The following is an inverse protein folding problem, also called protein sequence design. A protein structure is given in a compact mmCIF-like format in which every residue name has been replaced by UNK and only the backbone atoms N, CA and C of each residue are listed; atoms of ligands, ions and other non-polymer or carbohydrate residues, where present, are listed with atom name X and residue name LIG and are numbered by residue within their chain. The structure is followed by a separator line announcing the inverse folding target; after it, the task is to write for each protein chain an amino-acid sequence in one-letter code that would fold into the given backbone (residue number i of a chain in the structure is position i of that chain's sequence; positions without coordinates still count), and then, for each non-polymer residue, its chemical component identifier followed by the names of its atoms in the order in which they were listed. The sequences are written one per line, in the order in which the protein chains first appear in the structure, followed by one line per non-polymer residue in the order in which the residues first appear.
data_IF_350263416966
#
_entry.id   IF_350263416966
#
_cell.length_a   1.000
_cell.length_b   1.000
_cell.length_c   1.000
_cell.angle_alpha   90.00
_cell.angle_beta   90.00
_cell.angle_gamma   90.00
#
_symmetry.space_group_name_H-M   'P 1'
#
loop_
_entity.id
_entity.type
_entity.pdbx_description
1 polymer ?
#
# COMPACT_ATOMS: atom_id res chain seq x y z
N UNK A 1 -6.43 -9.55 4.63
CA UNK A 1 -7.94 -9.57 4.47
C UNK A 1 -7.83 -8.91 5.62
N UNK A 2 -9.43 -8.24 5.85
CA UNK A 2 -9.40 -7.04 7.38
C UNK A 2 -10.85 -7.26 7.46
N UNK A 3 -11.44 -7.23 8.38
CA UNK A 3 -13.04 -7.17 8.61
C UNK A 3 -13.78 -5.90 8.03
N UNK A 4 -15.07 -5.81 7.07
CA UNK A 4 -15.15 -4.94 6.53
C UNK A 4 -15.63 -3.64 6.94
N UNK A 5 -16.45 -3.95 8.06
CA UNK A 5 -17.07 -2.79 9.13
C UNK A 5 -15.66 -1.69 9.11
N UNK A 6 -14.75 -2.75 10.46
CA UNK A 6 -13.70 -2.07 10.67
C UNK A 6 -13.09 -1.69 9.26
N UNK A 7 -12.95 -1.93 8.29
CA UNK A 7 -12.32 -1.26 7.37
C UNK A 7 -13.08 0.60 6.75
N UNK A 8 -14.65 0.31 7.16
CA UNK A 8 -15.18 1.08 6.84
C UNK A 8 -14.88 2.41 7.82
N UNK A 9 -14.75 1.62 9.31
CA UNK A 9 -14.45 3.29 10.02
C UNK A 9 -13.24 3.32 10.15
N UNK A 10 -12.31 3.02 9.18
CA UNK A 10 -11.08 3.46 9.18
C UNK A 10 -10.82 4.62 7.83
N UNK A 11 -11.46 4.06 6.98
CA UNK A 11 -11.21 5.04 5.78
C UNK A 11 -12.35 6.46 6.17
N UNK A 12 -11.76 7.50 6.22
CA UNK A 12 -11.80 8.98 6.32
C UNK A 12 -11.94 9.60 4.81
N UNK A 13 -12.84 9.13 3.97
CA UNK A 13 -12.75 9.86 3.09
C UNK A 13 -14.72 9.54 2.44
N UNK A 14 -15.64 10.65 2.83
CA UNK A 14 -17.27 10.18 2.34
C UNK A 14 -16.95 10.40 0.49
N UNK A 15 -16.22 10.56 -0.31
CA UNK A 15 -15.93 10.26 -1.92
C UNK A 15 -15.55 8.82 -2.16
N UNK A 16 -14.77 7.79 -1.31
CA UNK A 16 -14.86 6.89 -1.67
C UNK A 16 -15.47 5.70 -0.75
N UNK A 17 -15.83 4.66 -1.14
CA UNK A 17 -16.54 3.27 -0.63
C UNK A 17 -15.21 2.58 -0.53
N UNK A 18 -15.33 1.35 0.85
CA UNK A 18 -14.02 0.19 1.00
C UNK A 18 -15.08 -1.09 -0.15
N UNK A 19 -14.59 -1.34 -1.51
CA UNK A 19 -14.47 -2.30 -1.76
C UNK A 19 -15.01 -3.50 -1.26
N UNK A 20 -16.07 -4.32 -0.66
CA UNK A 20 -16.48 -5.60 0.13
C UNK A 20 -16.09 -6.97 -0.87
N UNK A 21 -15.67 -7.54 -0.25
CA UNK A 21 -15.24 -8.90 -0.62
C UNK A 21 -16.29 -9.90 0.48
N UNK A 22 -15.47 -10.96 -0.13
CA UNK A 22 -17.05 -12.23 0.20
C UNK A 22 -16.37 -12.60 1.97
N UNK A 23 -17.22 -13.34 2.26
CA UNK A 23 -17.22 -12.99 4.09
C UNK A 23 -16.94 -11.98 4.99
N UNK A 24 -17.70 -10.92 4.15
CA UNK A 24 -17.64 -9.60 5.01
C UNK A 24 -16.27 -9.07 5.02
N UNK A 25 -15.12 -8.91 4.56
CA UNK A 25 -14.07 -8.71 4.16
C UNK A 25 -13.80 -7.50 3.09
N UNK A 26 -12.41 -7.13 3.56
CA UNK A 26 -11.79 -6.12 2.83
C UNK A 26 -10.86 -6.09 2.58
N UNK A 27 -9.81 -5.50 1.58
CA UNK A 27 -8.69 -5.58 0.94
C UNK A 27 -7.78 -4.60 1.72
N UNK A 28 -6.97 -5.07 2.78
CA UNK A 28 -5.80 -4.46 3.02
C UNK A 28 -4.33 -4.50 2.67
N UNK A 29 -3.27 -3.37 1.97
CA UNK A 29 -2.39 -3.84 1.47
C UNK A 29 -1.20 -3.11 2.39
N UNK A 30 -0.12 -3.68 2.64
CA UNK A 30 1.15 -3.31 3.04
C UNK A 30 2.18 -3.38 1.96
N UNK A 31 2.74 -2.66 0.94
CA UNK A 31 3.77 -2.66 -0.12
C UNK A 31 4.75 -2.08 0.41
N UNK A 32 6.15 -2.68 0.42
CA UNK A 32 7.48 -2.17 1.07
C UNK A 32 7.97 -2.67 -0.55
N UNK A 33 8.84 -1.09 -0.52
CA UNK A 33 9.78 -0.73 -1.91
C UNK A 33 10.94 -0.53 -1.19
N UNK A 34 12.22 -0.79 -2.36
CA UNK A 34 13.68 -0.54 -2.90
C UNK A 34 13.75 0.08 -3.12
N UNK A 35 13.61 1.38 -3.61
CA UNK A 35 13.80 2.33 -4.85
C UNK A 35 15.44 2.15 -5.15
N UNK A 36 15.87 1.78 -6.20
CA UNK A 36 17.45 1.81 -6.01
C UNK A 36 17.88 2.67 -7.05
N UNK A 37 17.38 2.79 -8.01
CA UNK A 37 17.80 3.53 -9.06
C UNK A 37 16.55 4.45 -9.79
N UNK A 38 16.50 5.93 -9.64
CA UNK A 38 15.38 6.94 -9.94
C UNK A 38 15.85 7.48 -11.19
N UNK A 39 15.19 8.19 -11.76
CA UNK A 39 14.91 9.14 -12.99
C UNK A 39 15.91 10.40 -12.41
N UNK A 40 15.36 10.68 -11.24
CA UNK A 40 15.29 12.27 -10.76
C UNK A 40 15.72 12.08 -9.08
N UNK A 41 16.39 11.90 -8.76
CA UNK A 41 16.57 11.93 -6.99
C UNK A 41 17.70 10.81 -6.76
N UNK A 42 17.48 11.11 -5.52
CA UNK A 42 18.45 9.93 -4.56
C UNK A 42 17.50 8.09 -4.18
N UNK A 43 18.56 7.14 -4.38
CA UNK A 43 17.54 6.03 -3.54
C UNK A 43 17.07 6.10 -2.52
N UNK A 44 15.56 5.53 -1.90
CA UNK A 44 15.06 5.74 -0.96
C UNK A 44 14.19 4.30 -0.36
N UNK A 45 13.74 3.85 0.72
CA UNK A 45 12.50 3.00 0.93
C UNK A 45 10.99 3.72 1.19
N UNK A 46 10.11 2.60 0.79
CA UNK A 46 8.70 3.34 0.86
C UNK A 46 8.11 2.21 1.68
N UNK A 47 7.20 2.97 2.41
CA UNK A 47 6.24 1.09 2.57
C UNK A 47 4.94 2.07 2.22
N UNK A 48 4.26 1.57 1.61
CA UNK A 48 2.39 2.02 1.44
C UNK A 48 1.50 0.75 2.50
N UNK A 49 0.67 1.86 3.18
CA UNK A 49 -0.69 0.74 3.35
C UNK A 49 -1.81 1.71 2.55
N UNK A 50 -2.31 0.87 2.20
CA UNK A 50 -3.57 1.21 1.62
C UNK A 50 -4.70 0.65 1.29
N UNK A 51 -6.06 0.75 0.91
CA UNK A 51 -7.41 0.15 1.31
C UNK A 51 -7.69 0.10 -0.27
N UNK A 52 -8.19 -0.91 -0.53
CA UNK A 52 -9.21 -1.42 -2.16
C UNK A 52 -10.63 -0.76 -1.62
N UNK A 53 -11.07 0.18 -2.73
CA UNK A 53 -11.80 1.30 -2.52
C UNK A 53 -12.65 1.45 -3.97
N UNK A 54 -13.53 2.18 -4.01
CA UNK A 54 -14.09 2.70 -5.49
C UNK A 54 -15.12 3.78 -5.46
N UNK A 55 -14.64 4.96 -6.20
CA UNK A 55 -15.92 6.16 -5.96
C UNK A 55 -17.30 6.12 -5.35
N UNK A 56 -17.93 7.08 -4.88
CA UNK A 56 -18.95 7.05 -3.75
C UNK A 56 -20.37 7.12 -4.35
N UNK A 57 -19.99 7.62 -5.98
CA UNK A 57 -20.90 7.59 -6.94
C UNK A 57 -20.86 6.78 -7.86
N UNK A 58 -19.94 5.67 -7.64
CA UNK A 58 -19.85 4.60 -8.86
C UNK A 58 -20.78 3.30 -8.27
N UNK A 59 -21.49 2.45 -8.88
CA UNK A 59 -21.91 1.20 -9.11
C UNK A 59 -21.07 0.29 -7.67
N UNK A 60 -21.34 -0.14 -7.01
CA UNK A 60 -20.79 -1.43 -6.42
C UNK A 60 -20.22 -2.50 -7.07
N UNK A 61 -18.74 -2.25 -7.08
CA UNK A 61 -17.72 -3.35 -7.86
C UNK A 61 -18.39 -5.15 -7.88
N UNK A 62 -18.69 -5.82 -8.25
CA UNK A 62 -19.31 -7.41 -8.18
C UNK A 62 -18.35 -8.20 -7.59
N UNK A 63 -16.63 -7.79 -8.41
CA UNK A 63 -15.85 -8.76 -8.53
C UNK A 63 -14.70 -8.09 -7.94
N UNK A 64 -14.06 -6.82 -6.83
CA UNK A 64 -13.49 -6.00 -6.86
C UNK A 64 -12.07 -6.44 -7.00
N UNK A 65 -11.69 -7.66 -6.38
CA UNK A 65 -10.05 -8.57 -6.77
C UNK A 65 -9.79 -8.65 -8.48
N UNK A 66 -10.59 -9.37 -9.38
CA UNK A 66 -11.16 -9.44 -10.65
C UNK A 66 -10.33 -8.30 -11.30
N UNK A 67 -11.68 -6.76 -10.95
CA UNK A 67 -11.54 -5.66 -11.60
C UNK A 67 -10.05 -5.05 -11.13
N UNK A 68 -9.24 -5.24 -9.97
CA UNK A 68 -7.92 -4.58 -10.15
C UNK A 68 -6.86 -5.42 -11.27
N UNK A 69 -7.03 -6.36 -11.62
CA UNK A 69 -6.63 -7.27 -13.03
C UNK A 69 -6.79 -6.45 -14.41
N UNK A 70 -8.01 -5.91 -14.48
CA UNK A 70 -8.29 -4.97 -15.55
C UNK A 70 -7.51 -3.82 -15.95
N UNK A 71 -6.89 -3.17 -17.48
CA UNK A 71 -6.26 -2.22 -17.22
C UNK A 71 -7.00 -0.91 -16.70
N UNK A 72 -6.64 0.06 -16.20
CA UNK A 72 -6.54 0.83 -15.45
C UNK A 72 -7.76 2.03 -16.07
N UNK A 73 -8.00 2.04 -17.44
CA UNK A 73 -9.12 2.77 -18.46
C UNK A 73 -10.20 2.09 -18.20
N UNK A 74 -10.30 1.06 -17.38
CA UNK A 74 -11.70 0.17 -17.43
C UNK A 74 -12.32 -0.75 -15.85
N UNK A 75 -11.33 0.20 -14.96
CA UNK A 75 -11.73 0.30 -13.55
C UNK A 75 -12.10 1.65 -12.91
N UNK A 76 -12.91 1.30 -11.74
CA UNK A 76 -12.77 2.47 -10.89
C UNK A 76 -12.38 2.09 -9.53
N UNK A 77 -12.05 0.36 -9.66
CA UNK A 77 -11.62 0.07 -7.89
C UNK A 77 -9.88 0.75 -8.21
N UNK A 78 -9.58 1.06 -6.72
CA UNK A 78 -8.08 1.79 -7.15
C UNK A 78 -7.89 0.95 -5.31
N UNK A 79 -6.31 1.62 -5.08
CA UNK A 79 -6.27 1.68 -3.46
C UNK A 79 -6.00 3.22 -3.01
N UNK A 80 -6.62 3.40 -1.91
CA UNK A 80 -6.71 4.47 -1.23
C UNK A 80 -5.56 4.78 -0.41
N UNK A 81 -4.77 5.74 -0.51
CA UNK A 81 -2.90 5.16 0.23
C UNK A 81 -3.29 6.10 1.12
N UNK A 82 -3.36 4.76 2.51
CA UNK A 82 -3.65 5.80 3.77
C UNK A 82 -2.49 6.03 4.89
N UNK A 83 -1.51 5.88 4.52
CA UNK A 83 0.27 6.40 5.18
C UNK A 83 0.69 5.86 4.11
N UNK A 84 1.91 6.61 3.88
CA UNK A 84 3.47 6.65 3.02
C UNK A 84 4.53 6.90 3.54
N UNK A 85 5.68 6.21 4.77
CA UNK A 85 6.20 7.05 5.01
C UNK A 85 7.65 6.67 4.29
N UNK A 86 8.22 7.78 4.16
CA UNK A 86 9.53 7.19 2.88
C UNK A 86 10.66 8.08 3.69
N UNK A 87 11.93 7.36 3.67
CA UNK A 87 13.24 7.53 3.83
C UNK A 87 13.65 9.17 3.78
N UNK A 88 13.46 9.66 2.47
CA UNK A 88 13.83 10.89 1.80
C UNK A 88 12.83 12.21 1.73
N UNK A 89 13.30 13.12 2.13
CA UNK A 89 12.58 14.86 2.30
C UNK A 89 12.58 14.75 0.69
N UNK A 90 12.75 14.57 0.09
CA UNK A 90 12.41 15.01 -1.56
C UNK A 90 11.72 13.78 -1.84
N UNK A 91 11.30 12.61 -1.36
CA UNK A 91 10.21 11.74 -1.93
C UNK A 91 9.40 12.28 -1.42
N UNK A 92 9.11 12.83 -0.23
CA UNK A 92 8.06 13.05 0.61
C UNK A 92 7.40 14.34 0.36
N UNK A 93 8.22 15.49 0.14
CA UNK A 93 7.88 16.70 -0.88
C UNK A 93 6.85 16.89 -2.14
N UNK A 94 7.89 15.97 -2.84
CA UNK A 94 6.93 15.32 -4.47
C UNK A 94 5.74 14.68 -4.20
N UNK A 95 5.71 13.97 -2.92
CA UNK A 95 4.09 12.78 -3.36
C UNK A 95 3.15 13.77 -2.63
N UNK A 96 3.60 14.71 -1.28
CA UNK A 96 2.56 15.64 -1.27
C UNK A 96 1.85 16.68 -2.58
N UNK A 97 3.23 17.11 -2.95
CA UNK A 97 2.36 18.53 -3.36
C UNK A 97 2.19 18.43 -5.16
N UNK A 98 2.37 17.16 -5.50
CA UNK A 98 2.00 16.16 -6.59
C UNK A 98 0.50 15.66 -6.75
N UNK A 99 0.59 14.63 -5.97
CA UNK A 99 -0.55 13.65 -5.37
C UNK A 99 -1.21 13.44 -4.35
N UNK A 100 -1.04 14.58 -3.34
CA UNK A 100 -1.59 14.82 -2.31
C UNK A 100 -1.46 13.03 -0.99
N UNK A 101 -0.65 12.55 -1.79
CA UNK A 101 -0.32 11.42 -0.58
C UNK A 101 0.28 11.67 0.90
N UNK A 102 -0.43 10.98 1.77
CA UNK A 102 0.02 11.05 3.30
C UNK A 102 1.46 10.38 3.67
N UNK A 103 2.54 11.05 3.14
CA UNK A 103 3.79 10.98 2.95
C UNK A 103 4.14 11.68 4.37
N UNK A 104 4.88 10.92 4.98
CA UNK A 104 5.96 11.72 6.13
C UNK A 104 7.33 10.59 6.22
N UNK A 105 8.51 11.23 6.89
CA UNK A 105 9.90 11.27 6.49
C UNK A 105 10.49 10.35 8.20
N UNK A 106 10.86 8.97 7.77
CA UNK A 106 11.28 8.24 8.75
C UNK A 106 12.34 7.57 8.36
N UNK A 107 12.51 6.60 9.53
CA UNK A 107 13.92 5.84 8.84
C UNK A 107 12.93 4.11 8.58
N UNK A 108 13.25 4.03 7.56
CA UNK A 108 12.88 2.52 7.37
C UNK A 108 13.93 1.54 7.23
N UNK A 109 14.21 0.23 7.33
CA UNK A 109 14.91 -0.60 7.55
C UNK A 109 14.20 -2.08 6.39
N UNK A 110 14.90 -2.01 5.39
CA UNK A 110 14.41 -2.90 4.33
C UNK A 110 15.29 -4.12 3.96
N UNK A 111 15.28 -5.04 4.26
CA UNK A 111 16.03 -6.73 3.59
C UNK A 111 15.12 -7.76 2.91
N UNK A 112 15.66 -7.87 2.10
CA UNK A 112 14.87 -9.12 0.98
C UNK A 112 16.42 -9.81 0.78
N UNK A 113 16.56 -11.11 1.57
CA UNK A 113 17.30 -11.84 0.87
C UNK A 113 17.13 -13.61 0.63
N UNK A 114 16.72 -13.76 -0.37
CA UNK A 114 15.95 -14.95 -1.23
C UNK A 114 14.93 -14.83 -0.59
N UNK A 115 14.56 -15.45 -0.12
CA UNK A 115 12.98 -15.38 0.64
C UNK A 115 13.02 -15.23 1.64
N UNK A 116 13.63 -14.78 2.61
CA UNK A 116 13.50 -14.13 3.78
C UNK A 116 13.65 -12.65 3.95
N UNK A 117 12.63 -11.84 4.57
CA UNK A 117 11.89 -10.98 4.62
C UNK A 117 12.00 -10.11 5.80
N UNK A 118 12.57 -8.76 6.29
CA UNK A 118 12.49 -8.34 7.05
C UNK A 118 12.33 -6.54 6.89
N UNK A 119 11.25 -5.97 7.58
CA UNK A 119 10.89 -4.30 7.33
C UNK A 119 11.00 -4.02 8.41
N UNK A 120 11.31 -2.64 9.18
CA UNK A 120 10.52 -1.91 10.03
C UNK A 120 10.65 -0.10 9.42
N UNK A 121 9.22 0.18 10.01
CA UNK A 121 8.92 1.83 9.97
C UNK A 121 9.23 2.29 11.35
N UNK A 122 10.43 3.36 11.62
CA UNK A 122 10.65 3.57 12.56
C UNK A 122 9.37 4.80 13.24
N UNK A 123 9.29 4.96 14.46
CA UNK A 123 8.06 6.23 14.59
C UNK A 123 9.14 7.48 14.20
N UNK A 124 8.77 8.66 13.72
CA UNK A 124 9.45 9.71 12.92
C UNK A 124 10.16 10.63 14.36
N UNK A 125 9.52 10.92 15.39
CA UNK A 125 10.06 11.26 16.70
C UNK A 125 10.98 10.94 17.88
N UNK A 126 10.70 9.10 17.77
CA UNK A 126 11.66 8.55 18.45
C UNK A 126 11.83 7.05 17.90
N UNK A 127 12.83 7.26 17.13
CA UNK A 127 13.45 6.31 15.88
C UNK A 127 13.98 4.76 16.95
N UNK A 128 13.95 4.99 18.19
CA UNK A 128 13.96 3.35 19.38
C UNK A 128 12.64 2.64 18.76
N UNK A 129 12.05 3.18 18.83
CA UNK A 129 10.20 2.44 18.99
C UNK A 129 9.84 2.35 16.98
N UNK A 130 9.23 1.16 17.02
CA UNK A 130 8.83 0.82 15.59
C UNK A 130 7.57 1.18 15.42
N UNK A 131 6.76 1.87 14.19
CA UNK A 131 5.40 1.96 14.01
C UNK A 131 4.85 0.61 13.52
N UNK A 132 5.58 -0.25 12.71
CA UNK A 132 5.28 -1.78 12.45
C UNK A 132 6.44 -2.06 11.84
N UNK A 133 6.27 -3.67 12.17
CA UNK A 133 7.50 -4.36 11.37
C UNK A 133 6.50 -5.43 10.60
N UNK A 134 7.44 -6.15 10.04
CA UNK A 134 7.27 -7.51 8.81
C UNK A 134 8.14 -8.29 8.32
N UNK A 135 8.52 -9.21 9.37
CA UNK A 135 9.41 -10.28 9.33
C UNK A 135 8.79 -11.50 9.32
N UNK A 136 9.64 -13.00 8.16
CA UNK A 136 9.96 -14.23 8.07
C UNK A 136 9.71 -14.33 7.33
N UNK A 137 9.66 -15.58 6.75
CA UNK A 137 10.24 -16.45 5.56
C UNK A 137 9.13 -16.53 4.24
N UNK A 138 9.32 -15.94 3.04
CA UNK A 138 8.18 -16.14 1.90
C UNK A 138 8.31 -17.16 1.27
N UNK A 139 6.93 -17.88 1.85
CA UNK A 139 6.41 -19.41 1.12
C UNK A 139 6.97 -19.59 -0.38
N UNK A 140 6.55 -20.92 -0.83
CA UNK A 140 6.57 -21.31 -2.01
C UNK A 140 5.69 -20.36 -2.70
N UNK A 141 6.45 -20.16 -4.11
CA UNK A 141 6.03 -19.22 -5.40
C UNK A 141 5.42 -19.30 -6.52
N UNK A 142 4.71 -18.83 -7.40
CA UNK A 142 4.33 -19.19 -8.94
C UNK A 142 4.74 -17.60 -9.36
N UNK A 143 5.02 -17.66 -10.73
CA UNK A 143 5.03 -16.62 -12.00
C UNK A 143 3.64 -15.96 -11.68
N UNK A 144 3.53 -14.91 -11.70
CA UNK A 144 2.10 -14.28 -11.48
C UNK A 144 2.23 -13.22 -12.58
N UNK A 145 1.23 -12.41 -13.48
CA UNK A 145 1.30 -11.33 -13.86
C UNK A 145 1.38 -10.18 -12.70
N UNK A 146 2.12 -9.38 -13.13
CA UNK A 146 1.77 -7.64 -12.23
C UNK A 146 1.11 -6.91 -12.97
N UNK A 147 0.23 -6.30 -12.13
CA UNK A 147 -1.06 -5.39 -12.94
C UNK A 147 -0.60 -3.59 -12.27
N UNK A 148 -0.67 -3.36 -13.53
CA UNK A 148 -1.09 -1.67 -13.09
C UNK A 148 -1.59 -0.97 -12.09
N UNK A 149 -1.27 0.37 -11.50
CA UNK A 149 -1.76 -0.04 -9.82
C UNK A 149 -2.80 1.34 -10.72
N UNK A 150 -4.36 1.61 -9.86
CA UNK A 150 -4.86 2.79 -9.56
C UNK A 150 -5.09 2.84 -8.10
N UNK A 151 -4.77 4.59 -7.61
CA UNK A 151 -4.36 4.62 -7.06
C UNK A 151 -5.37 6.26 -6.52
N UNK A 152 -6.01 6.30 -5.60
CA UNK A 152 -6.73 7.68 -4.57
C UNK A 152 -6.29 8.01 -3.90
N UNK A 153 -6.19 9.52 -3.60
CA UNK A 153 -5.18 10.50 -2.75
C UNK A 153 -6.58 11.66 -2.37
N UNK A 154 -5.54 12.45 -1.46
CA UNK A 154 -6.81 13.90 -1.73
C UNK A 154 -5.57 14.76 -1.88
N UNK A 155 -5.54 16.19 -2.70
CA UNK A 155 -5.26 17.06 -2.57
C UNK A 155 -5.94 18.32 -2.95
N UNK A 156 -5.85 19.23 -2.14
CA UNK A 156 -6.43 20.78 -1.81
C UNK A 156 -7.67 20.24 -2.29
N UNK A 157 -8.60 19.18 -1.36
CA UNK A 157 -9.46 18.75 -1.10
C UNK A 157 -10.54 18.31 -2.35
N UNK A 158 -9.97 17.77 -3.49
CA UNK A 158 -10.63 17.21 -4.13
C UNK A 158 -9.70 15.52 -4.15
N UNK A 159 -10.30 15.20 -4.90
CA UNK A 159 -10.17 13.39 -4.87
C UNK A 159 -9.23 13.20 -5.82
N UNK A 160 -7.68 13.06 -6.17
CA UNK A 160 -6.87 12.37 -7.03
C UNK A 160 -6.84 11.14 -7.60
N UNK A 161 -7.11 10.97 -8.55
CA UNK A 161 -6.44 9.38 -9.41
C UNK A 161 -5.24 9.78 -9.98
N UNK A 162 -4.72 8.67 -9.40
CA UNK A 162 -3.00 8.76 -10.56
C UNK A 162 -3.41 7.11 -11.22
N UNK A 163 -2.22 6.96 -12.15
CA UNK A 163 -2.47 5.80 -12.09
C UNK A 163 -1.07 5.26 -11.99
N UNK A 164 -0.31 4.31 -11.86
CA UNK A 164 0.92 3.54 -11.95
C UNK A 164 1.43 2.51 -12.78
N UNK A 165 2.13 2.78 -13.90
CA UNK A 165 2.66 1.76 -15.07
C UNK A 165 3.33 1.00 -14.07
N UNK A 166 3.40 0.15 -14.44
CA UNK A 166 4.57 -1.26 -13.66
C UNK A 166 5.17 -2.35 -14.37
N UNK A 167 6.15 -2.56 -14.60
CA UNK A 167 7.03 -3.45 -15.08
C UNK A 167 8.10 -4.53 -14.42
N UNK A 168 8.00 -5.93 -14.67
CA UNK A 168 9.08 -6.49 -14.03
C UNK A 168 10.11 -7.30 -15.02
N UNK A 169 11.43 -6.88 -14.67
CA UNK A 169 11.69 -7.56 -15.83
C UNK A 169 11.91 -9.10 -15.83
N UNK A 170 12.02 -9.45 -14.77
CA UNK A 170 11.95 -11.19 -14.20
C UNK A 170 10.56 -11.88 -14.11
N UNK A 171 9.59 -11.11 -14.25
CA UNK A 171 8.19 -11.20 -13.69
C UNK A 171 7.95 -10.96 -12.08
N UNK A 172 6.95 -10.80 -11.91
CA UNK A 172 6.02 -10.89 -10.51
C UNK A 172 6.11 -12.94 -9.86
N UNK A 173 6.03 -13.07 -8.44
CA UNK A 173 5.86 -14.01 -7.76
C UNK A 173 4.80 -14.00 -7.12
N UNK A 174 3.65 -14.74 -6.70
CA UNK A 174 3.02 -14.79 -5.82
C UNK A 174 3.10 -15.54 -5.03
N UNK A 175 2.80 -15.92 -3.78
CA UNK A 175 2.99 -17.11 -2.68
C UNK A 175 1.75 -16.73 -2.10
N UNK A 176 1.17 -17.97 -1.15
CA UNK A 176 -0.09 -17.73 -0.63
C UNK A 176 0.46 -18.73 0.54
N UNK A 177 1.34 -19.12 1.34
CA UNK A 177 2.22 -19.70 2.53
C UNK A 177 3.63 -19.16 2.57
N UNK A 178 3.69 -18.98 3.98
CA UNK A 178 5.12 -18.71 4.50
C UNK A 178 4.51 -18.37 6.16
N UNK A 179 5.98 -17.91 6.82
CA UNK A 179 5.33 -17.44 8.42
C UNK A 179 5.86 -15.92 8.23
N UNK A 180 5.22 -14.94 7.21
CA UNK A 180 5.62 -13.69 7.75
C UNK A 180 4.59 -13.21 8.41
N UNK A 181 5.27 -12.68 9.91
CA UNK A 181 4.31 -11.80 10.72
C UNK A 181 4.50 -10.54 10.91
N UNK A 182 3.44 -9.56 10.85
CA UNK A 182 3.64 -8.29 11.14
C UNK A 182 3.13 -8.12 12.34
N UNK A 183 4.19 -7.02 13.26
CA UNK A 183 4.14 -6.54 14.43
C UNK A 183 3.94 -5.04 14.19
N UNK A 184 2.90 -4.49 15.52
CA UNK A 184 2.58 -3.12 15.24
C UNK A 184 2.17 -3.03 16.54
N UNK A 185 3.15 -1.65 16.90
CA UNK A 185 3.05 -1.49 18.56
C UNK A 185 1.80 -0.90 18.59
N UNK A 186 1.51 -2.02 19.70
CA UNK A 186 -0.03 -1.49 20.11
C UNK A 186 -0.44 -0.30 21.22
N UNK A 187 0.60 0.12 21.93
CA UNK A 187 1.09 1.69 22.21
C UNK A 187 1.62 2.91 22.12
N UNK A 188 1.53 2.83 20.78
CA UNK A 188 2.21 3.72 20.08
C UNK A 188 1.11 4.79 19.33
N UNK A 189 1.32 6.28 19.34
CA UNK A 189 0.24 7.04 19.48
C UNK A 189 0.18 7.64 17.53
N UNK A 190 1.17 7.23 16.92
CA UNK A 190 1.50 7.50 15.30
C UNK A 190 -0.09 6.47 14.75
N UNK A 191 -0.35 7.84 13.96
CA UNK A 191 -2.01 8.00 13.15
C UNK A 191 -1.74 6.34 12.36
N UNK A 192 -0.38 5.56 11.53
CA UNK A 192 -0.67 4.51 11.38
C UNK A 192 -0.32 3.73 12.01
N UNK A 193 -0.21 3.40 12.87
CA UNK A 193 -0.08 2.27 14.16
C UNK A 193 -1.60 2.72 14.96
N UNK A 194 -1.95 3.23 15.21
CA UNK A 194 -3.50 3.43 15.46
C UNK A 194 -4.60 2.69 14.61
N UNK A 195 -4.34 3.18 13.14
CA UNK A 195 -5.05 2.76 12.12
C UNK A 195 -4.92 1.21 11.93
N UNK A 196 -3.64 0.62 11.72
CA UNK A 196 -3.45 -0.60 11.81
C UNK A 196 -3.52 -1.64 12.74
N UNK A 197 -3.75 -1.23 13.96
CA UNK A 197 -4.21 -1.64 15.46
C UNK A 197 -5.73 -1.41 14.96
N UNK A 198 -6.44 -0.94 14.92
CA UNK A 198 -7.92 -0.35 14.60
C UNK A 198 -8.38 -1.53 13.61
N UNK A 199 -7.79 -2.13 12.59
CA UNK A 199 -7.89 -3.57 12.15
C UNK A 199 -7.41 -4.82 12.31
N UNK A 200 -6.72 -4.22 13.79
CA UNK A 200 -6.35 -5.92 14.12
C UNK A 200 -5.60 -6.36 13.35
N UNK A 201 -4.52 -5.60 12.93
CA UNK A 201 -3.75 -6.06 12.30
C UNK A 201 -2.26 -6.37 12.55
N UNK A 202 -2.24 -6.48 14.43
CA UNK A 202 -1.10 -6.63 15.65
C UNK A 202 -1.17 -8.38 15.39
N UNK A 203 0.26 -8.98 14.87
CA UNK A 203 0.21 -10.28 15.06
C UNK A 203 -0.32 -11.08 13.63
N UNK A 204 -0.87 -10.25 12.63
CA UNK A 204 -1.62 -10.86 11.39
C UNK A 204 -0.46 -11.41 10.32
N UNK A 205 -0.62 -12.57 9.67
CA UNK A 205 -0.05 -13.08 8.53
C UNK A 205 -0.64 -12.60 7.33
N UNK A 206 0.25 -12.09 6.26
CA UNK A 206 -0.57 -12.42 4.59
C UNK A 206 -1.44 -13.10 4.11
N UNK A 207 -2.48 -12.87 3.71
CA UNK A 207 -3.03 -14.08 3.07
C UNK A 207 -2.58 -14.13 1.53
N UNK A 208 -2.01 -12.88 1.19
CA UNK A 208 -1.12 -13.19 -0.05
C UNK A 208 0.39 -12.43 -0.16
N UNK A 209 1.49 -12.68 -0.82
CA UNK A 209 2.39 -11.90 -0.75
C UNK A 209 2.86 -11.75 -2.57
N UNK A 210 2.73 -10.92 -2.93
CA UNK A 210 3.49 -10.70 -4.43
C UNK A 210 4.85 -9.85 -4.13
N UNK A 211 5.95 -10.32 -5.04
CA UNK A 211 6.88 -9.91 -4.75
C UNK A 211 7.53 -9.92 -6.12
N UNK A 212 9.11 -8.93 -6.46
CA UNK A 212 9.73 -9.40 -7.76
C UNK A 212 10.72 -8.68 -7.13
N UNK A 213 12.05 -8.17 -7.59
CA UNK A 213 13.49 -7.77 -7.22
C UNK A 213 13.52 -6.82 -8.77
N UNK A 214 12.39 -6.91 -9.85
CA UNK A 214 13.22 -5.99 -10.93
C UNK A 214 11.94 -5.02 -11.05
N UNK A 215 11.23 -4.41 -10.15
CA UNK A 215 9.74 -3.14 -10.34
C UNK A 215 10.59 -2.54 -11.05
N UNK A 216 10.51 -1.64 -11.78
CA UNK A 216 10.09 -0.52 -12.95
C UNK A 216 8.45 0.01 -12.41
N UNK A 217 8.42 0.94 -12.28
CA UNK A 217 7.17 2.02 -11.93
C UNK A 217 7.32 2.98 -12.02
N UNK A 218 6.25 4.22 -13.02
CA UNK A 218 6.36 4.82 -13.29
C UNK A 218 4.98 5.65 -12.65
N UNK A 219 4.93 6.09 -12.01
CA UNK A 219 4.11 7.16 -11.70
C UNK A 219 3.26 7.95 -11.94
N UNK A 220 2.20 8.21 -13.01
CA UNK A 220 1.65 9.02 -13.75
C UNK A 220 1.15 10.40 -12.98
N UNK A 221 0.47 11.68 -13.95
CA UNK A 221 0.28 12.54 -13.55
C UNK A 221 -1.03 12.36 -12.74
N UNK A 222 -1.47 12.53 -11.35
CA UNK A 222 -2.83 12.84 -10.89
C UNK A 222 -3.17 13.68 -11.37
N UNK A 223 -4.88 13.01 -11.50
CA UNK A 223 -6.31 14.17 -12.46
C UNK A 223 -7.27 13.77 -11.50
N UNK A 224 -7.85 15.06 -11.18
CA UNK A 224 -8.79 15.63 -10.20
C UNK A 224 -9.90 14.14 -11.00
N UNK A 225 -10.15 13.70 -9.84
CA UNK A 225 -11.51 12.36 -10.13
C UNK A 225 -12.86 13.18 -9.78
N UNK A 226 -13.93 13.74 -10.48
CA UNK A 226 -15.14 14.18 -10.13
C UNK A 226 -16.33 13.31 -9.80
N UNK A 227 -16.60 13.58 -8.55
CA UNK A 227 -17.74 12.53 -8.23
C UNK A 227 -19.16 13.68 -7.89
#
# INVERSE_FOLDING_TARGET
MVDYDKAVSVLDNPKLKVAKLIGNKALFSLAFYDYRELTDGEPYHEVASSMLVYPADQDTPTHPLVEMTLPPDRRNTGMWVCDLPVTTEVACRAGKELWGYPKFVTDIDFNLDNKDFSSSVKHPENPQTSILSLSGTIGASVTAPWADLVLYSMLNDALIRATADTRTLNGAKIATKGDLKLSVDTTNSHPMAQRLNSLELNGATPFSVTFTDSLQLRLNEGVIFYI
#
